data_IF_364435928658
#
_entry.id   IF_364435928658
#
_cell.length_a   1.000
_cell.length_b   1.000
_cell.length_c   1.000
_cell.angle_alpha   90.00
_cell.angle_beta   90.00
_cell.angle_gamma   90.00
#
_symmetry.space_group_name_H-M   'P 1'
#
loop_
_entity.id
_entity.type
_entity.pdbx_description
1 polymer ?
#
# COMPACT_ATOMS: atom_id res chain seq x y z
N UNK A 1 -19.03 13.54 7.14
CA UNK A 1 -18.55 12.07 8.35
C UNK A 1 -17.96 11.33 7.28
N UNK A 2 -16.96 11.10 7.28
CA UNK A 2 -16.46 10.29 6.27
C UNK A 2 -16.98 8.84 6.18
N UNK A 3 -17.07 8.71 4.66
CA UNK A 3 -17.41 7.08 4.30
C UNK A 3 -16.31 6.08 4.76
N UNK A 4 -14.71 6.81 4.40
CA UNK A 4 -13.94 5.78 4.59
C UNK A 4 -12.86 6.95 5.37
N UNK A 5 -12.27 5.83 6.50
CA UNK A 5 -11.00 6.13 7.07
C UNK A 5 -10.08 5.39 7.30
N UNK A 6 -9.19 5.70 6.75
CA UNK A 6 -7.83 4.89 6.73
C UNK A 6 -6.59 5.89 7.59
N UNK A 7 -6.11 5.54 8.58
CA UNK A 7 -5.23 5.77 9.60
C UNK A 7 -3.75 4.90 9.66
N UNK A 8 -2.84 5.45 9.64
CA UNK A 8 -1.38 5.05 8.85
C UNK A 8 -1.39 3.87 8.56
N UNK A 9 -1.83 3.96 6.73
CA UNK A 9 -1.71 2.85 6.39
C UNK A 9 -0.13 2.58 5.90
N UNK A 10 -0.39 1.03 6.18
CA UNK A 10 1.15 0.83 5.06
C UNK A 10 0.88 -0.64 4.36
N UNK A 11 1.95 -0.57 3.37
CA UNK A 11 1.79 -2.21 2.28
C UNK A 11 2.96 -2.04 1.60
N UNK A 12 3.57 -3.58 2.48
CA UNK A 12 4.84 -4.01 1.97
C UNK A 12 4.18 -5.13 1.33
N UNK A 13 5.05 -5.14 -0.19
CA UNK A 13 4.68 -6.36 -0.98
C UNK A 13 6.76 -7.12 -0.96
N UNK A 14 6.08 -8.50 -1.22
CA UNK A 14 7.67 -9.63 -1.35
C UNK A 14 7.61 -9.55 -2.87
N UNK A 15 8.53 -9.16 -3.90
CA UNK A 15 8.56 -9.20 -5.10
C UNK A 15 9.81 -10.38 -5.41
N UNK A 16 9.24 -11.20 -6.14
CA UNK A 16 10.47 -12.09 -7.20
C UNK A 16 11.09 -11.53 -8.06
N UNK A 17 12.28 -11.74 -8.47
CA UNK A 17 12.61 -11.07 -10.24
C UNK A 17 13.82 -12.49 -10.21
N UNK A 18 13.77 -12.74 -11.88
CA UNK A 18 14.28 -13.60 -12.26
C UNK A 18 13.79 -14.83 -12.34
N UNK A 19 13.99 -15.75 -13.85
CA UNK A 19 13.69 -16.92 -13.74
C UNK A 19 14.66 -18.17 -13.17
N UNK A 20 16.02 -18.27 -13.32
CA UNK A 20 16.72 -19.10 -12.43
C UNK A 20 17.49 -18.57 -11.58
N UNK A 21 18.10 -17.61 -11.52
CA UNK A 21 18.92 -17.12 -9.91
C UNK A 21 17.73 -15.91 -9.40
N UNK A 22 16.68 -16.86 -9.06
CA UNK A 22 15.34 -15.70 -8.42
C UNK A 22 16.13 -14.95 -7.32
N UNK A 23 15.94 -13.62 -7.35
CA UNK A 23 16.23 -12.71 -6.19
C UNK A 23 15.00 -12.37 -5.59
N UNK A 24 15.32 -12.28 -3.99
CA UNK A 24 13.93 -11.39 -3.19
C UNK A 24 14.47 -10.09 -3.17
N UNK A 25 12.87 -9.40 -3.47
CA UNK A 25 13.30 -7.65 -2.79
C UNK A 25 11.81 -7.62 -1.90
N UNK A 26 12.19 -6.79 -1.11
CA UNK A 26 10.30 -6.67 -0.28
C UNK A 26 10.79 -5.04 -0.75
N UNK A 27 9.46 -4.36 -1.39
CA UNK A 27 8.41 -2.97 -1.90
C UNK A 27 7.74 -2.01 -0.93
N UNK A 28 7.98 -1.25 -0.61
CA UNK A 28 6.78 -0.65 0.07
C UNK A 28 6.10 0.30 -0.85
N UNK A 29 4.78 -0.67 -0.57
CA UNK A 29 3.97 0.37 -2.06
C UNK A 29 2.98 1.67 -1.31
N UNK A 30 3.04 1.58 -0.02
CA UNK A 30 1.77 2.05 0.48
C UNK A 30 2.97 2.42 2.21
N UNK A 31 3.25 4.07 2.20
CA UNK A 31 3.77 4.78 3.08
C UNK A 31 3.22 5.68 4.11
N UNK A 32 3.03 4.70 5.23
CA UNK A 32 2.09 5.20 6.61
C UNK A 32 0.83 6.28 6.26
N UNK A 33 0.29 6.14 4.98
CA UNK A 33 -0.75 7.60 5.07
C UNK A 33 -1.70 7.59 5.46
N UNK A 34 -2.33 8.66 6.11
CA UNK A 34 -3.41 8.84 6.80
C UNK A 34 -4.25 9.67 6.43
N UNK A 35 -5.85 9.15 5.35
CA UNK A 35 -6.89 10.00 4.97
C UNK A 35 -8.34 9.50 5.39
N UNK A 36 -9.05 10.58 4.75
CA UNK A 36 -10.45 10.24 4.82
C UNK A 36 -10.90 10.66 3.59
N UNK A 37 -12.21 9.85 3.38
CA UNK A 37 -13.04 10.33 2.01
C UNK A 37 -14.66 10.63 2.81
N UNK A 38 -14.92 11.76 2.20
CA UNK A 38 -16.30 12.08 2.71
C UNK A 38 -17.59 11.82 1.28
N UNK A 39 -18.25 11.82 2.36
CA UNK A 39 -19.73 10.98 1.06
C UNK A 39 -19.74 12.10 -0.14
N UNK A 40 -19.55 11.08 -1.82
CA UNK A 40 -19.30 11.82 -2.77
C UNK A 40 -18.32 12.23 -3.32
N UNK A 41 -17.18 12.27 -2.37
CA UNK A 41 -15.42 12.53 -3.04
C UNK A 41 -15.23 12.06 -3.60
N UNK A 42 -14.52 11.79 -4.95
CA UNK A 42 -13.73 11.23 -6.01
C UNK A 42 -12.00 11.76 -6.09
#
# INVERSE_FOLDING_TARGET
MAVVEALDLHRTYKTHTGTIRRRVKEIEAVRGVSFAIEKGEL
#
